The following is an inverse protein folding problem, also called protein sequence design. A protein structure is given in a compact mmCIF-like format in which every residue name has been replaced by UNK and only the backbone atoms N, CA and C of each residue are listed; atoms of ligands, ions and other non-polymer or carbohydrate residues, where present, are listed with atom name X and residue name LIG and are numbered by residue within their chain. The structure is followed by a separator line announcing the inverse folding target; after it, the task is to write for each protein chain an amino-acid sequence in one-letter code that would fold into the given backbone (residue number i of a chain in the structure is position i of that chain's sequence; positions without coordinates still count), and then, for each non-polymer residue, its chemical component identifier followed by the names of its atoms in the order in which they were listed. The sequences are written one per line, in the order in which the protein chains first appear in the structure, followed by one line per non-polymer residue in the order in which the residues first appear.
data_IF_114855650368
#
_entry.id   IF_114855650368
#
_cell.length_a   1.000
_cell.length_b   1.000
_cell.length_c   1.000
_cell.angle_alpha   90.00
_cell.angle_beta   90.00
_cell.angle_gamma   90.00
#
_symmetry.space_group_name_H-M   'P 1'
#
loop_
_entity.id
_entity.type
_entity.pdbx_description
1 polymer ?
#
# COMPACT_ATOMS: atom_id res chain seq x y z
N UNK A 1 -1.43 -27.67 33.92
CA UNK A 1 -2.56 -28.44 34.92
C UNK A 1 -3.20 -26.94 35.47
N UNK A 2 -4.56 -27.13 34.57
CA UNK A 2 -5.34 -25.58 35.10
C UNK A 2 -5.84 -25.60 36.23
N UNK A 3 -5.93 -26.30 36.95
CA UNK A 3 -6.66 -26.83 38.43
C UNK A 3 -5.35 -26.37 39.56
N UNK A 4 -4.28 -26.86 39.17
CA UNK A 4 -2.78 -26.10 40.15
C UNK A 4 -2.45 -24.56 39.83
N UNK A 5 -2.82 -24.46 38.91
CA UNK A 5 -3.01 -22.70 38.67
C UNK A 5 -4.43 -21.78 39.15
N UNK A 6 -5.02 -22.44 39.47
CA UNK A 6 -6.11 -21.98 39.80
C UNK A 6 -7.41 -22.28 40.87
N UNK A 7 -7.35 -22.30 42.01
CA UNK A 7 -7.79 -22.98 43.32
C UNK A 7 -9.50 -22.91 42.89
N UNK A 8 -10.10 -23.93 43.67
CA UNK A 8 -12.10 -23.87 43.40
C UNK A 8 -12.17 -22.34 44.12
N UNK A 9 -13.21 -21.80 43.40
CA UNK A 9 -13.76 -20.73 43.72
C UNK A 9 -14.79 -21.04 45.35
N UNK A 10 -15.34 -20.24 45.99
CA UNK A 10 -16.21 -20.62 47.07
C UNK A 10 -17.73 -20.87 45.81
N UNK A 11 -18.12 -22.20 47.13
CA UNK A 11 -19.66 -22.10 46.41
C UNK A 11 -20.48 -20.94 46.20
N UNK A 12 -21.01 -20.60 45.01
CA UNK A 12 -21.86 -20.00 44.51
C UNK A 12 -20.97 -18.89 44.07
N UNK A 13 -19.58 -18.26 43.73
CA UNK A 13 -19.02 -17.42 43.48
C UNK A 13 -18.18 -17.95 42.05
N UNK A 14 -18.62 -19.26 41.64
CA UNK A 14 -18.03 -19.75 40.56
C UNK A 14 -18.38 -18.94 39.16
N UNK A 15 -19.34 -17.90 38.86
CA UNK A 15 -19.30 -17.10 38.17
C UNK A 15 -19.37 -15.05 38.41
N UNK A 16 -18.52 -15.07 39.45
CA UNK A 16 -18.30 -14.01 40.17
C UNK A 16 -17.76 -13.23 39.37
N UNK A 17 -17.39 -11.66 39.33
CA UNK A 17 -16.73 -10.96 38.22
C UNK A 17 -15.10 -11.49 38.57
N UNK A 18 -14.54 -12.16 39.63
CA UNK A 18 -13.49 -12.57 40.05
C UNK A 18 -13.30 -14.13 39.83
N UNK A 19 -14.15 -14.67 39.41
CA UNK A 19 -13.71 -16.40 39.72
C UNK A 19 -12.62 -16.92 38.62
N UNK A 20 -12.20 -18.17 38.84
CA UNK A 20 -11.31 -18.95 37.96
C UNK A 20 -11.76 -19.02 36.65
N UNK A 21 -13.00 -19.40 36.11
CA UNK A 21 -13.49 -19.53 34.95
C UNK A 21 -12.69 -18.23 33.67
N UNK A 22 -13.19 -17.23 34.31
CA UNK A 22 -12.55 -15.81 33.83
C UNK A 22 -11.28 -15.50 33.40
N UNK A 23 -10.42 -16.08 34.74
CA UNK A 23 -8.91 -15.84 34.52
C UNK A 23 -8.63 -17.10 33.59
N UNK A 24 -8.70 -18.32 33.60
CA UNK A 24 -8.52 -19.11 32.97
C UNK A 24 -8.64 -18.91 31.35
N UNK A 25 -9.48 -18.29 30.95
CA UNK A 25 -10.31 -17.79 30.02
C UNK A 25 -9.31 -16.58 29.44
N UNK A 26 -9.14 -15.67 30.23
CA UNK A 26 -8.08 -14.51 29.94
C UNK A 26 -6.71 -14.98 29.27
N UNK A 27 -6.38 -16.32 30.69
CA UNK A 27 -4.80 -16.26 30.13
C UNK A 27 -4.62 -17.30 28.56
N UNK A 28 -5.94 -18.27 28.27
CA UNK A 28 -5.70 -19.01 26.92
C UNK A 28 -5.75 -17.84 26.27
N UNK A 29 -6.84 -16.88 26.11
CA UNK A 29 -7.16 -16.19 24.72
C UNK A 29 -6.17 -15.07 24.92
N UNK A 30 -5.13 -14.30 25.74
CA UNK A 30 -3.56 -13.93 25.63
C UNK A 30 -2.70 -14.74 25.02
N UNK A 31 -3.06 -16.36 25.10
CA UNK A 31 -2.12 -17.03 24.48
C UNK A 31 -2.71 -16.89 22.91
N UNK A 32 -3.77 -16.84 22.22
CA UNK A 32 -4.02 -17.01 21.16
C UNK A 32 -3.92 -15.46 20.66
N UNK A 33 -4.14 -14.11 21.19
CA UNK A 33 -4.24 -12.89 21.00
C UNK A 33 -2.76 -12.44 20.36
N UNK A 34 -2.04 -13.58 21.19
CA UNK A 34 -0.65 -13.17 20.92
C UNK A 34 0.15 -13.38 19.83
N UNK A 35 -0.25 -15.19 19.64
CA UNK A 35 -0.09 -16.08 18.18
C UNK A 35 -0.20 -14.69 17.26
N UNK A 36 -1.61 -14.55 16.94
CA UNK A 36 -2.57 -13.91 16.24
C UNK A 36 -1.41 -12.84 15.25
N UNK A 37 -1.61 -12.17 16.55
CA UNK A 37 -0.67 -10.11 16.70
C UNK A 37 0.72 -10.53 16.29
N UNK A 38 1.42 -11.59 16.71
CA UNK A 38 2.28 -11.52 16.63
C UNK A 38 2.69 -12.16 14.75
N UNK A 39 2.02 -13.22 14.58
CA UNK A 39 1.68 -13.16 12.63
C UNK A 39 1.51 -12.12 11.79
N UNK A 40 0.38 -10.94 12.69
CA UNK A 40 -0.18 -10.03 11.66
C UNK A 40 1.03 -9.02 11.52
N UNK A 41 1.50 -8.89 12.40
CA UNK A 41 2.87 -8.02 12.75
C UNK A 41 3.83 -8.35 11.80
N UNK A 42 4.42 -9.33 12.04
CA UNK A 42 5.92 -9.86 11.29
C UNK A 42 5.30 -9.76 9.45
N UNK A 43 4.39 -10.26 9.26
CA UNK A 43 3.81 -10.19 7.89
C UNK A 43 3.85 -8.13 7.31
N UNK A 44 3.05 -8.45 8.43
CA UNK A 44 2.80 -6.48 8.14
C UNK A 44 4.34 -5.54 7.95
N UNK A 45 5.31 -6.18 8.91
CA UNK A 45 6.74 -5.41 9.25
C UNK A 45 7.48 -5.58 7.47
N UNK A 46 7.29 -7.02 7.12
CA UNK A 46 7.90 -7.36 6.05
C UNK A 46 7.39 -6.46 4.46
N UNK A 47 5.97 -6.40 4.73
CA UNK A 47 4.85 -5.49 3.65
C UNK A 47 5.57 -4.33 3.61
N UNK A 48 5.67 -3.54 4.46
CA UNK A 48 6.18 -2.38 5.02
C UNK A 48 7.04 -1.87 4.44
N UNK A 49 8.48 -2.58 4.80
CA UNK A 49 9.63 -2.40 4.15
C UNK A 49 9.81 -2.40 2.93
N UNK A 50 8.92 -3.60 2.36
CA UNK A 50 9.02 -4.13 0.84
C UNK A 50 8.32 -2.64 0.26
N UNK A 51 7.96 -2.32 0.55
CA UNK A 51 6.50 -1.44 0.17
C UNK A 51 7.61 0.13 -0.13
N UNK A 52 7.90 0.18 0.60
CA UNK A 52 8.92 1.76 1.06
C UNK A 52 9.89 1.67 -0.22
N UNK A 53 10.73 0.45 0.05
CA UNK A 53 11.55 0.35 -1.09
C UNK A 53 11.19 0.32 -2.54
N UNK A 54 10.08 -0.93 -3.13
CA UNK A 54 9.67 -0.81 -4.60
C UNK A 54 9.34 0.37 -4.68
N UNK A 55 8.54 1.09 -3.62
CA UNK A 55 7.86 2.66 -4.09
C UNK A 55 9.27 3.60 -4.71
N UNK A 56 9.89 3.61 -3.65
CA UNK A 56 10.85 4.56 -3.91
C UNK A 56 11.71 4.14 -5.59
N UNK A 57 12.20 2.88 -5.62
CA UNK A 57 12.40 2.55 -7.08
C UNK A 57 11.65 2.94 -8.57
N UNK A 58 10.18 2.38 -8.03
CA UNK A 58 9.01 2.65 -8.92
C UNK A 58 8.93 4.47 -9.39
N UNK A 59 9.39 5.07 -8.44
CA UNK A 59 9.25 6.44 -8.23
C UNK A 59 10.29 6.98 -9.53
N UNK A 60 11.81 6.50 -9.39
CA UNK A 60 12.68 6.77 -10.24
C UNK A 60 11.89 6.42 -11.83
N UNK A 61 11.03 5.74 -12.20
CA UNK A 61 11.11 5.22 -13.38
C UNK A 61 9.49 6.16 -13.68
N UNK A 62 8.61 6.24 -12.84
CA UNK A 62 7.77 7.33 -13.20
C UNK A 62 8.36 8.64 -13.32
N UNK A 63 9.42 9.55 -12.48
CA UNK A 63 10.17 10.88 -12.83
C UNK A 63 10.24 11.12 -14.14
N UNK A 64 11.53 9.38 -14.35
CA UNK A 64 11.86 9.52 -15.96
C UNK A 64 11.03 9.50 -16.87
N UNK A 65 9.67 8.62 -16.97
CA UNK A 65 9.17 8.82 -17.92
C UNK A 65 7.91 10.10 -18.23
N UNK A 66 8.15 10.24 -17.31
CA UNK A 66 7.28 11.64 -17.07
C UNK A 66 7.81 12.90 -17.48
N UNK A 67 8.67 12.50 -17.99
CA UNK A 67 9.73 14.15 -18.38
C UNK A 67 9.67 13.49 -19.96
N UNK A 68 9.13 12.17 -20.27
CA UNK A 68 9.59 11.63 -21.94
C UNK A 68 7.88 12.11 -22.18
N UNK A 69 6.81 12.58 -21.17
CA UNK A 69 5.66 12.85 -21.51
C UNK A 69 5.28 14.09 -21.73
N UNK A 70 6.60 15.48 -21.40
CA UNK A 70 6.71 17.05 -21.86
C UNK A 70 7.28 16.77 -23.29
N UNK A 71 6.75 17.81 -23.71
CA UNK A 71 7.27 18.14 -25.24
C UNK A 71 8.65 18.20 -24.71
N UNK A 72 9.31 17.87 -25.89
CA UNK A 72 11.49 17.51 -25.87
C UNK A 72 11.07 19.62 -26.43
N UNK A 73 11.43 20.46 -25.19
CA UNK A 73 11.60 21.95 -25.57
C UNK A 73 12.86 21.87 -26.89
N UNK A 74 13.77 21.36 -26.60
CA UNK A 74 15.20 21.09 -27.06
C UNK A 74 15.10 21.19 -28.67
N UNK A 75 14.37 19.97 -28.60
CA UNK A 75 14.04 19.50 -30.08
C UNK A 75 12.64 20.88 -30.88
N UNK A 76 11.96 21.08 -29.69
CA UNK A 76 10.73 22.16 -30.63
C UNK A 76 11.83 23.18 -31.44
N UNK A 77 12.43 23.62 -30.29
CA UNK A 77 13.60 24.87 -30.36
C UNK A 77 14.44 24.51 -31.47
N UNK A 78 14.93 23.43 -31.55
CA UNK A 78 15.98 23.23 -32.55
C UNK A 78 15.42 23.12 -34.05
N UNK A 79 14.13 22.83 -34.23
CA UNK A 79 13.14 22.99 -35.27
C UNK A 79 12.91 24.40 -35.88
N UNK A 80 12.61 24.82 -34.44
CA UNK A 80 12.39 26.18 -34.92
C UNK A 80 13.42 27.31 -35.43
N UNK A 81 14.88 26.81 -34.47
CA UNK A 81 15.91 27.47 -34.72
C UNK A 81 16.14 27.01 -36.49
N UNK A 82 15.87 25.73 -36.90
CA UNK A 82 16.29 25.55 -38.08
C UNK A 82 15.45 26.11 -39.48
N UNK A 83 13.81 25.87 -39.04
CA UNK A 83 13.27 27.24 -39.76
C UNK A 83 13.65 28.23 -40.00
N UNK A 84 13.77 28.75 -38.84
CA UNK A 84 14.63 30.47 -38.97
C UNK A 84 15.65 30.64 -40.27
N UNK A 85 16.71 29.60 -40.33
CA UNK A 85 17.95 29.35 -40.71
C UNK A 85 17.58 29.33 -42.67
N UNK A 86 16.57 28.50 -42.69
CA UNK A 86 15.97 27.94 -44.16
C UNK A 86 15.01 29.70 -44.84
N UNK A 87 14.32 29.97 -43.82
CA UNK A 87 13.74 31.30 -44.09
C UNK A 87 14.74 32.47 -44.15
N UNK A 88 15.63 32.46 -43.39
CA UNK A 88 16.75 33.40 -43.69
C UNK A 88 17.76 32.82 -45.03
N UNK A 89 18.15 31.94 -45.53
CA UNK A 89 18.70 31.43 -46.74
C UNK A 89 17.74 31.68 -47.91
N UNK A 90 16.22 31.52 -47.84
CA UNK A 90 15.69 31.48 -48.86
C UNK A 90 15.47 33.46 -49.46
N UNK A 91 16.36 33.62 -50.74
CA UNK A 91 15.55 35.15 -50.47
C UNK A 91 14.30 35.55 -51.38
N UNK A 92 13.31 35.23 -50.13
CA UNK A 92 11.82 36.35 -50.37
C UNK A 92 11.04 35.47 -51.32
N UNK A 93 9.93 34.88 -50.51
CA UNK A 93 8.48 34.37 -50.99
C UNK A 93 7.73 33.59 -50.92
N UNK A 94 8.25 32.91 -49.56
CA UNK A 94 6.85 31.84 -49.37
C UNK A 94 6.94 32.15 -47.61
N UNK A 95 5.62 32.55 -47.56
CA UNK A 95 5.11 32.58 -45.64
C UNK A 95 5.01 31.60 -45.88
N UNK A 96 6.41 30.92 -44.73
CA UNK A 96 6.53 29.44 -44.13
C UNK A 96 5.35 30.15 -42.95
N UNK A 97 4.25 29.40 -42.81
CA UNK A 97 3.32 29.80 -42.22
C UNK A 97 3.39 29.38 -40.97
N UNK A 98 3.77 29.76 -39.52
CA UNK A 98 4.28 29.00 -38.29
C UNK A 98 3.71 27.91 -38.15
N UNK A 99 3.99 26.75 -37.59
CA UNK A 99 2.79 25.49 -37.46
C UNK A 99 2.25 26.47 -36.55
N UNK A 100 0.96 26.47 -36.98
CA UNK A 100 -0.82 26.70 -36.45
C UNK A 100 -0.47 25.92 -35.32
N UNK A 101 -1.11 26.41 -34.22
CA UNK A 101 -1.44 25.65 -32.40
C UNK A 101 -2.30 24.11 -32.87
N UNK A 102 -1.83 23.44 -33.84
CA UNK A 102 -3.27 22.10 -34.49
C UNK A 102 -1.68 21.07 -34.53
N UNK A 103 -0.88 20.80 -34.13
CA UNK A 103 0.60 20.15 -33.66
C UNK A 103 0.70 20.06 -32.11
N UNK A 104 -0.42 19.93 -31.61
CA UNK A 104 -0.58 19.73 -30.08
C UNK A 104 0.46 18.34 -29.64
N UNK A 105 1.38 18.45 -29.18
CA UNK A 105 2.17 17.39 -28.59
C UNK A 105 1.30 16.31 -28.31
N UNK A 106 1.61 14.93 -28.40
CA UNK A 106 0.67 14.21 -28.39
C UNK A 106 1.74 13.21 -28.10
N UNK A 107 1.98 12.37 -26.73
CA UNK A 107 2.67 11.78 -26.35
C UNK A 107 2.40 10.24 -26.89
N UNK A 108 3.39 9.19 -27.31
CA UNK A 108 3.15 8.02 -28.24
C UNK A 108 2.14 6.90 -27.06
N UNK A 109 1.28 6.20 -27.68
CA UNK A 109 0.21 5.49 -26.57
C UNK A 109 1.20 4.49 -25.90
N UNK A 110 1.98 4.09 -25.91
CA UNK A 110 2.79 3.30 -25.83
C UNK A 110 3.64 4.00 -23.83
N UNK A 111 4.15 4.80 -24.64
CA UNK A 111 4.76 5.73 -23.38
C UNK A 111 3.66 6.10 -22.16
N UNK A 112 2.31 6.42 -22.79
CA UNK A 112 1.14 6.84 -22.05
C UNK A 112 1.23 5.50 -20.83
N UNK A 113 0.60 4.20 -21.42
CA UNK A 113 0.38 3.23 -21.40
C UNK A 113 1.56 2.38 -20.34
N UNK A 114 2.96 2.82 -20.65
CA UNK A 114 4.26 2.18 -19.24
C UNK A 114 3.98 3.30 -18.07
N UNK A 115 3.60 4.47 -18.31
CA UNK A 115 3.56 6.00 -17.08
C UNK A 115 2.29 5.33 -16.42
N UNK A 116 1.29 4.90 -16.91
CA UNK A 116 0.16 4.67 -16.08
C UNK A 116 0.47 2.95 -15.74
N UNK A 117 1.00 2.23 -15.98
CA UNK A 117 1.30 0.98 -15.52
C UNK A 117 2.01 1.41 -14.31
N UNK A 118 3.24 1.95 -14.67
CA UNK A 118 3.71 2.31 -13.28
C UNK A 118 2.92 3.24 -12.51
N UNK A 119 2.65 4.04 -12.64
CA UNK A 119 1.54 4.70 -11.38
C UNK A 119 0.63 3.90 -10.86
N UNK A 120 0.11 3.32 -11.32
CA UNK A 120 -0.80 2.20 -10.67
C UNK A 120 -0.62 0.82 -9.89
N UNK A 121 1.17 0.69 -10.50
CA UNK A 121 1.92 0.11 -9.39
C UNK A 121 2.59 0.97 -8.35
N UNK A 122 2.61 1.90 -8.67
CA UNK A 122 3.04 2.81 -7.37
C UNK A 122 1.58 2.99 -6.63
N UNK A 123 0.58 3.33 -6.76
CA UNK A 123 -0.66 3.34 -6.10
C UNK A 123 -0.96 1.87 -5.00
N UNK A 124 -0.84 0.82 -5.71
CA UNK A 124 -0.72 -0.20 -5.11
C UNK A 124 0.25 -0.63 -4.34
N UNK A 125 1.28 0.27 -4.36
CA UNK A 125 2.31 -0.35 -3.24
C UNK A 125 2.26 0.85 -1.96
N UNK A 126 1.71 2.00 -2.12
CA UNK A 126 1.34 3.10 -1.58
C UNK A 126 0.34 2.72 -0.81
N UNK A 127 -1.19 1.71 -1.04
CA UNK A 127 -2.28 1.36 -0.71
C UNK A 127 -1.61 0.37 0.19
N UNK A 128 -1.20 -0.69 -0.13
CA UNK A 128 -0.23 -1.73 0.86
C UNK A 128 0.67 -1.19 1.78
N UNK A 129 1.18 -0.09 1.81
CA UNK A 129 1.82 0.50 3.33
C UNK A 129 0.45 0.91 4.14
N UNK A 130 -0.29 1.54 3.72
CA UNK A 130 -0.93 2.54 3.99
C UNK A 130 -1.88 1.77 5.21
N UNK A 131 -2.74 0.72 4.70
CA UNK A 131 -3.22 -0.32 5.19
C UNK A 131 -2.53 -1.19 6.01
N UNK A 132 -1.12 -1.59 6.02
CA UNK A 132 -0.08 -1.87 6.36
C UNK A 132 -0.04 -1.28 7.84
N UNK A 133 0.28 0.21 7.95
CA UNK A 133 0.00 0.93 8.91
C UNK A 133 -1.60 0.73 10.17
N UNK A 134 -2.63 0.78 8.83
CA UNK A 134 -3.87 0.59 10.15
C UNK A 134 -4.28 -0.09 10.49
N UNK A 135 -3.33 -1.98 9.81
CA UNK A 135 -3.53 -2.86 11.00
C UNK A 135 -2.33 -2.46 11.82
N UNK A 136 -1.17 -1.71 12.02
CA UNK A 136 -0.79 -1.90 13.27
C UNK A 136 -1.34 -1.06 14.23
N UNK A 137 -2.10 -0.14 13.79
CA UNK A 137 -2.87 0.73 14.67
C UNK A 137 -3.86 0.23 15.66
N UNK A 138 -4.49 -0.81 14.28
CA UNK A 138 -5.85 -1.80 15.13
C UNK A 138 -5.23 -2.47 15.80
N UNK A 139 -4.01 -3.80 16.12
CA UNK A 139 -3.31 -4.30 16.75
C UNK A 139 -3.16 -3.64 18.08
N UNK A 140 -2.71 -2.77 17.94
CA UNK A 140 -1.98 -1.88 19.19
C UNK A 140 -3.24 -1.15 19.95
N UNK A 141 -4.41 -1.26 19.05
CA UNK A 141 -5.36 -0.47 19.69
C UNK A 141 -6.48 -1.88 21.17
N UNK A 142 -6.30 -2.92 20.04
CA UNK A 142 -7.00 -4.26 20.31
C UNK A 142 -6.07 -4.95 21.33
N UNK A 143 -4.56 -4.61 21.54
CA UNK A 143 -3.82 -5.24 22.87
C UNK A 143 -3.95 -4.18 24.12
N UNK A 144 -4.93 -2.50 23.94
CA UNK A 144 -4.70 -1.90 25.20
C UNK A 144 -5.60 -2.81 26.01
N UNK A 145 -4.73 -2.28 27.27
CA UNK A 145 -4.60 -3.40 28.66
C UNK A 145 -6.73 -2.86 28.99
N UNK A 146 -7.59 -3.89 29.44
CA UNK A 146 -8.73 -3.19 29.58
C UNK A 146 -8.72 -3.31 31.52
N UNK A 147 -9.11 -2.15 31.73
CA UNK A 147 -9.33 -2.38 33.39
C UNK A 147 -10.22 -2.50 34.05
N UNK A 148 -10.36 -3.16 35.21
CA UNK A 148 -11.43 -4.25 35.69
C UNK A 148 -11.40 -5.38 36.44
N UNK A 149 -12.12 -6.01 36.37
CA UNK A 149 -12.45 -7.38 36.98
C UNK A 149 -12.13 -8.38 35.99
N UNK A 150 -11.56 -9.25 35.96
CA UNK A 150 -11.45 -10.69 35.21
C UNK A 150 -12.33 -10.81 33.73
N UNK A 151 -13.72 -10.88 34.71
CA UNK A 151 -15.09 -10.92 33.35
C UNK A 151 -15.31 -9.58 32.63
N UNK A 152 -14.77 -8.54 33.53
CA UNK A 152 -15.28 -7.29 32.58
C UNK A 152 -13.96 -6.70 31.42
N UNK A 153 -12.70 -7.76 31.57
CA UNK A 153 -11.84 -7.84 30.41
C UNK A 153 -12.00 -8.43 29.83
N UNK A 154 -12.57 -10.12 30.06
CA UNK A 154 -13.19 -10.93 28.85
C UNK A 154 -14.29 -10.62 28.08
N UNK A 155 -15.05 -9.69 28.44
CA UNK A 155 -16.61 -9.05 27.67
C UNK A 155 -15.87 -7.95 26.96
N UNK A 156 -14.67 -7.15 27.45
CA UNK A 156 -14.06 -5.98 26.39
C UNK A 156 -13.34 -6.78 25.43
N UNK A 157 -12.61 -7.37 25.46
CA UNK A 157 -11.70 -8.36 24.55
C UNK A 157 -12.66 -9.24 23.46
N UNK A 158 -13.69 -9.99 24.49
CA UNK A 158 -14.54 -10.56 23.37
C UNK A 158 -15.49 -9.64 22.33
N UNK A 159 -15.90 -8.39 23.27
CA UNK A 159 -16.16 -7.37 22.11
C UNK A 159 -15.45 -6.50 21.06
N UNK A 160 -13.57 -6.75 21.47
CA UNK A 160 -13.09 -5.92 20.27
C UNK A 160 -13.10 -7.24 19.47
N UNK A 161 -12.59 -8.45 19.82
CA UNK A 161 -12.23 -9.53 19.01
C UNK A 161 -13.76 -9.50 17.62
N UNK A 162 -14.55 -9.90 18.21
CA UNK A 162 -16.10 -9.90 17.76
C UNK A 162 -15.77 -8.36 16.54
N UNK A 163 -15.74 -6.83 16.89
CA UNK A 163 -15.49 -6.01 16.21
C UNK A 163 -14.26 -6.74 14.86
N UNK A 164 -13.27 -7.04 15.31
CA UNK A 164 -12.26 -7.44 14.12
C UNK A 164 -12.53 -8.51 13.32
N UNK A 165 -13.64 -9.35 13.94
CA UNK A 165 -14.21 -10.58 12.62
C UNK A 165 -14.85 -9.73 11.91
N UNK A 166 -16.41 -8.84 12.46
CA UNK A 166 -17.16 -8.40 11.43
C UNK A 166 -16.76 -7.11 10.52
N UNK A 167 -15.28 -6.85 11.04
CA UNK A 167 -14.43 -5.67 10.22
C UNK A 167 -13.63 -6.73 9.33
N UNK A 168 -13.63 -7.92 9.07
CA UNK A 168 -12.69 -8.77 8.47
C UNK A 168 -11.10 -8.02 8.20
N UNK A 169 -11.07 -7.98 9.18
CA UNK A 169 -9.21 -7.41 9.33
C UNK A 169 -8.38 -9.27 9.06
N UNK A 170 -8.67 -10.19 9.53
CA UNK A 170 -7.82 -11.25 9.03
C UNK A 170 -7.78 -11.36 7.56
N UNK A 171 -8.94 -11.12 7.09
CA UNK A 171 -8.50 -11.21 5.37
C UNK A 171 -8.19 -10.00 4.77
N UNK A 172 -8.48 -8.81 5.29
CA UNK A 172 -7.41 -7.46 4.96
C UNK A 172 -5.69 -7.79 4.88
N UNK A 173 -5.29 -8.63 6.23
CA UNK A 173 -4.35 -9.14 6.46
C UNK A 173 -3.60 -10.10 5.09
N UNK A 174 -4.51 -11.07 5.25
CA UNK A 174 -4.49 -11.89 3.97
C UNK A 174 -4.40 -11.36 2.31
N UNK A 175 -5.10 -10.07 2.19
CA UNK A 175 -4.94 -9.36 1.15
C UNK A 175 -3.84 -9.13 0.52
N UNK A 176 -3.31 -8.34 1.44
CA UNK A 176 -1.95 -7.53 1.43
C UNK A 176 -0.68 -7.78 0.41
N UNK A 177 -0.45 -8.90 0.70
CA UNK A 177 0.53 -9.85 0.19
C UNK A 177 -0.04 -9.59 -1.78
N UNK A 178 -0.89 -10.03 -1.51
CA UNK A 178 -1.60 -10.02 -3.42
C UNK A 178 -1.72 -9.04 -3.98
N UNK A 179 -1.96 -7.97 -3.16
CA UNK A 179 -1.97 -6.11 -3.71
C UNK A 179 -0.35 -5.75 -3.92
N UNK A 180 0.63 -6.01 -3.37
CA UNK A 180 1.66 -6.35 -3.72
C UNK A 180 1.93 -7.18 -4.91
N UNK A 181 1.87 -8.24 -4.65
CA UNK A 181 2.37 -8.58 -5.82
C UNK A 181 1.72 -8.26 -7.45
N UNK A 182 0.26 -7.94 -7.12
CA UNK A 182 -0.16 -7.36 -8.25
C UNK A 182 0.92 -5.82 -8.77
N UNK A 183 1.01 -5.17 -7.97
CA UNK A 183 2.37 -3.94 -8.13
C UNK A 183 3.84 -4.11 -8.87
N UNK A 184 3.60 -5.59 -8.24
CA UNK A 184 5.42 -5.77 -8.93
C UNK A 184 5.01 -6.43 -9.93
N UNK A 185 3.91 -7.38 -10.71
CA UNK A 185 3.61 -7.48 -12.13
C UNK A 185 3.20 -6.48 -12.65
N UNK A 186 2.57 -5.56 -12.57
CA UNK A 186 2.16 -4.33 -13.28
C UNK A 186 3.63 -3.64 -13.61
N UNK A 187 4.27 -3.22 -12.37
CA UNK A 187 5.75 -2.85 -12.65
C UNK A 187 6.31 -3.65 -13.50
N UNK A 188 6.83 -4.72 -13.91
CA UNK A 188 7.22 -5.76 -14.47
C UNK A 188 6.53 -6.08 -16.18
N UNK A 189 5.70 -5.54 -16.49
CA UNK A 189 5.13 -5.21 -17.51
C UNK A 189 5.40 -3.85 -17.75
N UNK A 190 5.11 -2.80 -17.56
CA UNK A 190 5.69 -1.96 -18.08
C UNK A 190 7.19 -1.65 -18.44
N UNK A 191 7.84 -2.35 -17.15
CA UNK A 191 9.50 -2.48 -18.17
C UNK A 191 9.59 -3.17 -18.81
N UNK A 192 9.17 -4.42 -19.31
CA UNK A 192 9.14 -5.24 -20.63
C UNK A 192 8.85 -4.39 -22.01
N UNK A 193 7.18 -3.32 -21.72
CA UNK A 193 6.95 -2.66 -22.67
C UNK A 193 7.87 -1.31 -22.89
N UNK A 194 8.82 -0.79 -21.93
CA UNK A 194 9.38 0.28 -21.82
C UNK A 194 10.45 -0.03 -23.16
N UNK A 195 11.43 -1.59 -22.68
CA UNK A 195 12.08 -1.98 -22.93
C UNK A 195 12.46 -2.67 -24.66
N UNK A 196 11.27 -2.94 -24.86
CA UNK A 196 10.59 -3.24 -26.33
C UNK A 196 11.32 -2.34 -27.25
N UNK A 197 11.14 -0.98 -27.36
CA UNK A 197 11.09 0.17 -28.76
C UNK A 197 12.60 0.54 -28.22
N UNK A 198 13.52 -0.27 -27.08
CA UNK A 198 15.04 0.52 -27.24
C UNK A 198 16.20 -0.49 -27.57
#
# INVERSE_FOLDING_TARGET
DITAKYPEDPYGEEASGNARVWRAYLDEAAVFDTEMIERWKDSTDVLLVFSGLFSAVVTTFVVQTAMKLEPDQAAQTAMLLAQIILAHQGNGGSSSSLPGDDDAFTAAPLDRAVNGLWFTSLAFSLATAFVAVLIKEWTRHYTSLASGTPQEQVRIRQYRYIGLELWHVPAIVGILPVLMHTALLLFFTGLVLFLVPL
#
